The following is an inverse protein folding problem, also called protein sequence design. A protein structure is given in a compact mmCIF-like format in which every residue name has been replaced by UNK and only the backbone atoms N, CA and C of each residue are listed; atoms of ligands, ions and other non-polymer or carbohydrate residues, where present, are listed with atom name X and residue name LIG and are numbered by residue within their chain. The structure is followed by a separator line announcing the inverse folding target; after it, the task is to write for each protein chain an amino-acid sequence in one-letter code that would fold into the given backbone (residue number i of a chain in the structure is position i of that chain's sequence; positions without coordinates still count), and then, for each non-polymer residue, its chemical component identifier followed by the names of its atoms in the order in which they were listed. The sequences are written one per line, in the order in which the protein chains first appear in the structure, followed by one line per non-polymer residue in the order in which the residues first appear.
data_IF_098677248089
#
_entry.id   IF_098677248089
#
_cell.length_a   1.000
_cell.length_b   1.000
_cell.length_c   1.000
_cell.angle_alpha   90.00
_cell.angle_beta   90.00
_cell.angle_gamma   90.00
#
_symmetry.space_group_name_H-M   'P 1'
#
loop_
_entity.id
_entity.type
_entity.pdbx_description
1 polymer ?
#
# COMPACT_ATOMS: atom_id res chain seq x y z
N UNK A 1 18.83 39.48 38.82
CA UNK A 1 18.58 37.82 37.87
C UNK A 1 17.02 37.35 37.42
N UNK A 2 16.56 38.09 36.42
CA UNK A 2 14.99 37.75 35.89
C UNK A 2 15.36 36.27 35.75
N UNK A 3 14.91 35.08 36.18
CA UNK A 3 14.76 34.07 35.77
C UNK A 3 13.48 33.79 34.57
N UNK A 4 13.84 33.48 33.12
CA UNK A 4 12.67 33.39 32.36
C UNK A 4 12.12 32.05 33.09
N UNK A 5 10.49 32.09 33.16
CA UNK A 5 10.00 30.92 33.13
C UNK A 5 9.32 30.24 31.49
N UNK A 6 8.63 29.20 31.52
CA UNK A 6 8.09 28.93 30.36
C UNK A 6 6.46 28.87 30.72
N UNK A 7 5.21 28.90 30.05
CA UNK A 7 4.00 28.70 30.17
C UNK A 7 3.96 27.48 29.46
N UNK A 8 3.43 26.24 30.67
CA UNK A 8 2.75 25.05 30.65
C UNK A 8 3.61 23.62 30.56
N UNK A 9 3.01 23.01 29.80
CA UNK A 9 3.29 21.24 30.58
C UNK A 9 3.38 20.53 28.67
N UNK A 10 3.44 21.20 27.69
CA UNK A 10 3.73 20.82 26.37
C UNK A 10 4.34 21.30 25.81
N UNK A 11 5.52 20.51 25.52
CA UNK A 11 6.87 20.83 24.21
C UNK A 11 6.43 20.33 23.23
N UNK A 12 5.60 21.86 22.53
CA UNK A 12 5.56 21.29 20.81
C UNK A 12 6.40 22.50 20.25
N UNK A 13 7.11 21.85 19.51
CA UNK A 13 8.34 22.48 18.56
C UNK A 13 7.16 22.98 17.28
N UNK A 14 7.30 24.52 17.08
CA UNK A 14 6.27 25.30 16.28
C UNK A 14 7.70 25.82 15.24
N UNK A 15 7.60 25.64 13.82
CA UNK A 15 8.58 26.27 12.98
C UNK A 15 7.96 27.88 13.23
N UNK A 16 8.92 28.74 13.85
CA UNK A 16 8.99 30.40 13.89
C UNK A 16 9.60 30.41 12.96
N UNK A 17 8.83 31.08 11.48
CA UNK A 17 9.31 31.47 10.34
C UNK A 17 9.28 33.54 10.99
N UNK A 18 10.47 33.77 11.57
CA UNK A 18 10.62 35.27 12.22
C UNK A 18 11.17 36.12 10.48
N UNK A 19 10.01 36.86 9.92
CA UNK A 19 9.84 37.75 9.16
C UNK A 19 10.29 39.16 10.03
N UNK A 20 11.63 40.18 8.90
CA UNK A 20 12.01 41.23 9.13
C UNK A 20 10.78 42.00 8.66
N UNK A 21 10.42 42.91 9.84
CA UNK A 21 9.66 44.30 9.77
C UNK A 21 10.23 44.95 8.56
N UNK A 22 9.06 45.16 7.67
CA UNK A 22 9.12 45.76 6.46
C UNK A 22 9.83 45.25 4.57
N UNK A 23 9.98 44.05 5.04
CA UNK A 23 10.11 43.48 3.87
C UNK A 23 9.35 42.41 3.15
N UNK A 24 9.14 43.25 2.35
CA UNK A 24 8.52 42.41 1.49
C UNK A 24 8.53 41.21 0.92
N UNK A 25 7.19 40.55 2.04
CA UNK A 25 7.20 39.02 2.48
C UNK A 25 6.06 38.62 0.56
N UNK A 26 6.66 38.01 -0.31
CA UNK A 26 5.81 37.69 -1.16
C UNK A 26 5.63 36.10 -0.71
N UNK A 27 3.77 35.69 0.09
CA UNK A 27 3.62 34.48 -0.28
C UNK A 27 3.67 34.23 -1.53
N UNK A 28 4.58 33.38 -2.04
CA UNK A 28 4.95 32.83 -3.58
C UNK A 28 3.63 31.52 -3.39
N UNK A 29 2.80 31.60 -4.31
CA UNK A 29 2.37 30.14 -4.31
C UNK A 29 3.17 29.63 -5.77
N UNK A 30 3.55 28.40 -4.56
CA UNK A 30 4.62 27.73 -5.16
C UNK A 30 4.12 26.78 -6.45
N UNK A 31 4.78 26.47 -7.51
CA UNK A 31 4.33 25.55 -8.60
C UNK A 31 3.86 23.89 -8.18
N UNK A 32 4.18 23.94 -7.03
CA UNK A 32 3.27 22.93 -6.20
C UNK A 32 2.69 23.41 -5.21
N UNK A 33 1.65 22.82 -5.19
CA UNK A 33 0.48 23.17 -4.36
C UNK A 33 1.13 22.44 -2.86
N UNK A 34 2.02 23.16 -2.04
CA UNK A 34 2.88 22.71 -0.87
C UNK A 34 2.44 23.15 0.26
N UNK A 35 2.42 22.88 1.93
CA UNK A 35 1.90 23.61 2.80
C UNK A 35 2.16 22.61 3.90
N UNK A 36 1.24 22.76 5.13
CA UNK A 36 1.21 21.80 6.19
C UNK A 36 -0.17 21.43 6.48
N UNK A 37 -0.61 20.26 6.69
CA UNK A 37 -2.08 19.88 7.06
C UNK A 37 -1.88 19.05 8.83
N UNK A 38 -2.05 20.12 9.87
CA UNK A 38 -2.47 19.73 11.02
C UNK A 38 -0.65 19.61 11.66
N UNK A 39 0.38 20.70 11.03
CA UNK A 39 1.96 20.55 11.22
C UNK A 39 2.63 19.37 10.75
N UNK A 40 1.93 18.50 9.26
CA UNK A 40 2.95 17.82 9.04
C UNK A 40 2.81 18.62 7.29
N UNK A 41 4.05 18.30 6.97
CA UNK A 41 4.31 18.59 5.21
C UNK A 41 3.36 18.04 4.68
N UNK A 42 2.27 18.64 3.62
CA UNK A 42 1.68 18.28 2.17
C UNK A 42 2.41 18.93 1.30
N UNK A 43 2.48 17.82 0.41
CA UNK A 43 2.65 18.12 -1.02
C UNK A 43 1.96 17.36 -1.97
N UNK A 44 2.16 18.28 -3.25
CA UNK A 44 0.87 17.18 -4.31
C UNK A 44 1.82 16.39 -5.25
N UNK A 45 1.89 15.29 -4.26
CA UNK A 45 2.56 13.75 -5.33
C UNK A 45 1.55 13.34 -5.99
N UNK A 46 0.47 13.60 -6.63
CA UNK A 46 -0.42 12.75 -7.29
C UNK A 46 0.09 12.62 -8.92
N UNK A 47 0.64 11.22 -8.90
CA UNK A 47 1.17 10.98 -10.30
C UNK A 47 0.23 11.30 -11.73
N UNK A 48 0.68 11.31 -12.34
CA UNK A 48 -0.29 11.66 -14.03
C UNK A 48 -0.26 10.38 -14.40
N UNK A 49 -1.91 10.52 -15.10
CA UNK A 49 -1.96 9.20 -16.00
C UNK A 49 -0.74 9.40 -17.14
N UNK A 50 -0.13 7.53 -17.19
CA UNK A 50 -1.10 6.25 -16.72
C UNK A 50 -0.91 5.95 -15.42
N UNK A 51 0.18 6.60 -14.60
CA UNK A 51 0.86 5.93 -13.34
C UNK A 51 -0.29 5.79 -12.97
N UNK A 52 -1.53 6.60 -12.46
CA UNK A 52 -2.50 6.25 -11.56
C UNK A 52 -3.56 7.40 -12.52
N UNK A 53 -4.74 7.04 -11.86
CA UNK A 53 -6.15 8.29 -12.57
C UNK A 53 -6.62 8.69 -11.37
N UNK A 54 -5.78 9.14 -10.28
CA UNK A 54 -6.56 9.92 -9.66
C UNK A 54 -6.02 11.61 -9.45
N UNK A 55 -5.20 11.67 -10.61
CA UNK A 55 -4.70 13.08 -11.21
C UNK A 55 -5.99 13.51 -11.79
N UNK A 56 -6.01 12.68 -13.17
CA UNK A 56 -7.32 12.92 -13.97
C UNK A 56 -8.46 13.12 -13.42
N UNK A 57 -8.47 12.11 -12.48
CA UNK A 57 -10.03 12.00 -12.22
C UNK A 57 -9.95 13.29 -11.47
N UNK A 58 -9.36 14.38 -10.78
CA UNK A 58 -9.57 15.40 -9.70
C UNK A 58 -9.67 14.78 -8.52
N UNK A 59 -9.09 13.87 -8.57
CA UNK A 59 -9.54 13.33 -6.53
C UNK A 59 -9.12 14.86 -5.65
N UNK A 60 -9.57 15.32 -5.09
CA UNK A 60 -9.86 15.92 -3.97
C UNK A 60 -8.46 16.06 -2.88
N UNK A 61 -7.64 14.47 -2.38
CA UNK A 61 -6.67 14.54 -2.27
C UNK A 61 -5.43 15.05 -2.29
N UNK A 62 -5.89 15.23 -3.97
CA UNK A 62 -4.48 15.79 -4.73
C UNK A 62 -4.14 17.10 -4.31
N UNK A 63 -5.26 18.05 -3.80
CA UNK A 63 -4.96 19.30 -3.60
C UNK A 63 -4.90 19.83 -2.19
N UNK A 64 -4.71 20.57 -1.64
CA UNK A 64 -4.75 21.12 -0.49
C UNK A 64 -5.58 22.42 -0.08
N UNK A 65 -6.80 22.50 -1.44
CA UNK A 65 -7.52 23.65 -1.18
C UNK A 65 -8.96 22.63 -1.61
N UNK A 66 -8.88 21.64 -1.57
CA UNK A 66 -10.12 20.47 -1.82
C UNK A 66 -9.69 19.00 -0.89
N UNK A 67 -8.48 18.93 0.21
CA UNK A 67 -8.41 18.22 0.99
C UNK A 67 -9.33 18.32 2.24
N UNK A 68 -9.98 17.36 2.35
CA UNK A 68 -11.17 17.32 3.55
C UNK A 68 -10.98 16.15 4.60
N UNK A 69 -9.87 15.14 4.57
CA UNK A 69 -9.66 13.92 5.54
C UNK A 69 -8.71 13.38 4.65
N UNK A 70 -8.49 12.47 5.71
CA UNK A 70 -7.35 11.53 5.51
C UNK A 70 -6.15 10.96 6.68
N UNK A 71 -5.35 10.26 6.81
CA UNK A 71 -4.07 10.12 7.33
C UNK A 71 -3.40 11.31 7.86
N UNK A 72 -3.21 12.32 6.63
CA UNK A 72 -2.84 13.72 6.98
C UNK A 72 -3.55 14.07 7.91
N UNK A 73 -4.36 14.43 7.92
CA UNK A 73 -4.95 15.16 9.31
C UNK A 73 -5.29 14.49 10.36
N UNK A 74 -5.05 12.82 10.78
CA UNK A 74 -5.41 12.40 11.61
C UNK A 74 -4.17 11.16 11.73
N UNK A 75 -2.74 11.81 12.38
CA UNK A 75 -1.80 10.99 12.52
C UNK A 75 -1.55 10.76 14.04
N UNK A 76 -0.73 9.82 14.77
CA UNK A 76 0.03 9.52 15.89
C UNK A 76 -0.34 10.62 16.92
N UNK A 77 -1.22 11.18 17.89
CA UNK A 77 -1.38 11.89 19.09
C UNK A 77 -2.35 12.86 18.73
N UNK A 78 -3.41 12.09 17.69
CA UNK A 78 -4.12 13.52 16.97
C UNK A 78 -5.85 12.31 17.78
N UNK A 79 -6.52 12.78 18.45
CA UNK A 79 -7.79 12.44 18.94
C UNK A 79 -8.78 12.68 18.09
N UNK A 80 -10.08 12.53 17.54
CA UNK A 80 -10.88 12.58 16.95
C UNK A 80 -12.16 12.41 17.33
N UNK A 81 -12.72 13.38 18.64
CA UNK A 81 -13.69 13.39 19.74
C UNK A 81 -14.43 14.53 19.34
N UNK A 82 -15.88 13.99 20.14
CA UNK A 82 -16.39 15.64 20.24
C UNK A 82 -16.06 16.48 21.16
N UNK A 83 -16.81 17.62 21.02
CA UNK A 83 -16.32 19.08 21.50
C UNK A 83 -16.18 18.84 23.49
N UNK A 84 -16.99 18.09 23.98
CA UNK A 84 -17.20 17.40 25.51
C UNK A 84 -16.60 16.81 25.49
N UNK A 85 -16.28 15.45 24.53
CA UNK A 85 -15.58 14.02 25.18
C UNK A 85 -14.12 14.16 25.45
N UNK A 86 -13.88 14.13 26.66
CA UNK A 86 -12.00 14.10 27.43
C UNK A 86 -11.16 12.72 26.74
N UNK A 87 -9.83 13.26 26.27
CA UNK A 87 -9.20 12.17 25.86
C UNK A 87 -8.86 10.83 26.61
N UNK A 88 -9.45 9.67 26.69
CA UNK A 88 -9.37 8.36 26.96
C UNK A 88 -8.07 8.16 27.40
N UNK A 89 -7.77 8.21 29.02
CA UNK A 89 -6.79 7.75 29.44
C UNK A 89 -5.93 6.39 28.95
N UNK A 90 -6.19 5.41 28.40
CA UNK A 90 -5.08 4.29 28.43
C UNK A 90 -4.98 4.24 26.66
N UNK A 91 -4.02 3.90 26.80
CA UNK A 91 -3.93 3.49 25.14
C UNK A 91 -4.50 2.21 24.45
N UNK A 92 -4.98 2.15 23.45
CA UNK A 92 -5.45 0.76 22.98
C UNK A 92 -5.06 -0.52 23.19
N UNK A 93 -5.05 -1.30 23.97
CA UNK A 93 -4.62 -2.77 23.97
C UNK A 93 -5.29 -3.59 22.77
N UNK A 94 -4.77 -3.93 21.89
CA UNK A 94 -4.65 -4.57 20.83
C UNK A 94 -4.03 -6.20 20.97
N UNK A 95 -4.38 -7.14 20.35
CA UNK A 95 -3.55 -8.71 20.22
C UNK A 95 -3.45 -8.78 19.00
N UNK A 96 -2.42 -9.26 18.91
CA UNK A 96 -2.18 -9.61 17.59
C UNK A 96 -2.13 -11.04 17.42
N UNK A 97 -2.42 -12.13 16.45
CA UNK A 97 -1.57 -13.04 16.35
C UNK A 97 -1.11 -13.38 14.66
N UNK A 98 0.07 -13.79 15.24
CA UNK A 98 1.03 -14.20 13.62
C UNK A 98 1.01 -15.53 13.09
N UNK A 99 0.79 -15.97 11.77
CA UNK A 99 0.96 -17.18 11.89
C UNK A 99 2.50 -17.43 10.39
N UNK A 100 3.79 -18.03 10.81
CA UNK A 100 4.06 -17.69 10.00
C UNK A 100 4.45 -19.36 9.35
N UNK A 101 4.64 -18.89 7.65
CA UNK A 101 5.19 -20.14 6.89
C UNK A 101 6.31 -19.90 6.31
N UNK A 102 6.97 -21.17 6.38
CA UNK A 102 8.15 -21.42 5.81
C UNK A 102 8.99 -22.58 5.44
N UNK A 103 9.69 -22.79 4.67
CA UNK A 103 10.25 -23.97 3.85
C UNK A 103 11.29 -24.28 4.67
N UNK A 104 11.45 -25.24 5.26
CA UNK A 104 12.85 -25.93 5.92
C UNK A 104 13.82 -26.24 4.96
N UNK A 105 14.79 -25.85 5.13
CA UNK A 105 15.68 -25.42 4.11
C UNK A 105 16.53 -27.66 3.92
N UNK A 106 15.93 -28.01 4.92
CA UNK A 106 16.71 -29.46 4.58
C UNK A 106 15.74 -30.11 3.90
N UNK A 107 14.51 -29.48 3.74
CA UNK A 107 13.44 -30.32 2.61
C UNK A 107 12.98 -29.16 1.77
N UNK A 108 14.02 -28.49 1.14
CA UNK A 108 13.65 -27.21 0.22
C UNK A 108 14.14 -28.21 -1.43
N UNK A 109 14.92 -29.22 -1.12
CA UNK A 109 15.09 -29.68 -2.44
C UNK A 109 14.15 -30.85 -2.93
N UNK A 110 13.07 -30.59 -2.07
CA UNK A 110 11.62 -32.36 -1.75
C UNK A 110 10.81 -30.92 -3.41
N UNK A 111 10.41 -32.37 -4.33
CA UNK A 111 9.36 -31.97 -5.53
C UNK A 111 8.52 -31.14 -5.54
N UNK A 112 7.82 -31.13 -3.84
CA UNK A 112 6.88 -30.22 -3.39
C UNK A 112 7.09 -29.04 -2.56
N UNK A 113 8.24 -28.43 -3.14
CA UNK A 113 8.68 -27.19 -2.52
C UNK A 113 8.46 -26.27 -4.01
N UNK A 114 8.24 -24.49 -3.48
CA UNK A 114 7.75 -23.50 -4.59
C UNK A 114 9.70 -23.44 -5.27
N UNK A 115 10.58 -23.58 -4.03
CA UNK A 115 12.06 -23.39 -4.85
C UNK A 115 12.66 -24.50 -5.74
N UNK A 116 11.53 -26.25 -5.51
CA UNK A 116 11.96 -27.08 -6.54
C UNK A 116 11.04 -26.84 -7.77
N UNK A 117 10.53 -26.00 -7.90
CA UNK A 117 9.81 -25.44 -9.46
C UNK A 117 10.91 -24.68 -10.10
N UNK A 118 12.12 -24.01 -9.45
CA UNK A 118 12.86 -23.29 -10.05
C UNK A 118 14.32 -23.68 -9.50
N UNK A 119 14.30 -24.78 -10.45
CA UNK A 119 15.99 -25.19 -10.32
C UNK A 119 16.89 -24.68 -10.53
N UNK A 120 18.19 -24.48 -10.15
CA UNK A 120 19.39 -23.80 -10.25
C UNK A 120 19.51 -22.31 -9.21
N UNK A 121 18.41 -22.38 -8.02
CA UNK A 121 18.80 -21.12 -7.24
C UNK A 121 18.94 -22.18 -5.97
N UNK A 122 19.82 -22.57 -5.79
CA UNK A 122 20.17 -23.23 -3.82
C UNK A 122 18.98 -22.77 -2.88
N UNK A 123 19.04 -21.62 -3.09
CA UNK A 123 18.22 -20.93 -2.06
C UNK A 123 17.18 -19.85 -2.40
N UNK A 124 16.05 -19.23 -2.19
CA UNK A 124 15.45 -18.10 -2.53
C UNK A 124 14.82 -17.62 -1.06
N UNK A 125 15.52 -16.32 -0.94
CA UNK A 125 14.48 -15.33 0.04
C UNK A 125 13.45 -15.34 -0.74
N UNK A 126 12.49 -15.08 -0.64
CA UNK A 126 10.86 -13.80 -0.55
C UNK A 126 11.72 -12.34 -0.30
N UNK A 127 11.55 -11.58 -1.19
CA UNK A 127 11.97 -10.38 -1.33
C UNK A 127 10.57 -9.44 -1.25
N UNK A 128 10.59 -8.09 -0.87
CA UNK A 128 9.82 -7.50 -0.52
C UNK A 128 9.09 -6.64 -1.93
N UNK A 129 8.24 -6.21 -1.96
CA UNK A 129 8.12 -5.72 -3.42
C UNK A 129 7.21 -5.01 -2.88
N UNK A 130 7.00 -3.66 -3.16
CA UNK A 130 5.41 -2.49 -2.68
C UNK A 130 5.01 -1.47 -4.30
N UNK A 131 3.64 -1.92 -4.25
CA UNK A 131 3.04 -0.50 -5.17
C UNK A 131 1.75 0.03 -4.76
N UNK A 132 1.44 1.39 -4.87
CA UNK A 132 -0.03 2.07 -4.57
C UNK A 132 -0.61 2.20 -6.08
N UNK A 133 -1.75 2.02 -5.34
CA UNK A 133 -2.96 1.96 -7.21
C UNK A 133 -2.89 3.86 -7.28
N UNK A 134 -2.71 4.58 -6.15
CA UNK A 134 -2.91 5.83 -6.24
C UNK A 134 -1.48 6.60 -6.27
N UNK A 135 -0.64 5.77 -6.70
CA UNK A 135 0.81 5.89 -6.56
C UNK A 135 1.51 7.23 -6.08
N UNK A 136 1.96 7.23 -4.97
CA UNK A 136 2.68 8.04 -4.40
C UNK A 136 2.15 9.28 -3.23
N UNK A 137 0.96 8.69 -3.26
CA UNK A 137 -0.01 9.98 -2.69
C UNK A 137 0.19 9.07 -1.14
N UNK A 138 -0.69 7.97 -1.21
CA UNK A 138 -0.16 6.94 -0.48
C UNK A 138 -2.10 7.01 0.54
N UNK A 139 -2.94 8.16 -0.27
CA UNK A 139 -4.52 7.79 0.46
C UNK A 139 -4.80 8.36 -0.84
N UNK A 140 -6.03 8.21 -0.59
CA UNK A 140 -6.83 8.76 -1.76
C UNK A 140 -8.85 8.87 -1.50
N UNK A 141 -9.40 10.04 -1.70
CA UNK A 141 -10.84 10.04 -1.53
C UNK A 141 -11.40 9.12 -2.55
N UNK A 142 -13.17 8.55 -2.00
CA UNK A 142 -13.95 7.83 -3.05
C UNK A 142 -14.99 9.50 -2.69
N UNK A 143 -15.37 9.96 -3.77
CA UNK A 143 -16.51 10.79 -3.90
C UNK A 143 -17.56 10.06 -3.95
N UNK A 144 -18.74 10.66 -3.26
CA UNK A 144 -20.09 10.11 -3.50
C UNK A 144 -20.50 10.00 -4.84
N UNK A 145 -21.28 8.93 -4.93
CA UNK A 145 -21.83 9.07 -6.61
C UNK A 145 -23.43 10.01 -6.45
N UNK A 146 -23.70 10.04 -7.32
CA UNK A 146 -25.21 11.26 -7.72
C UNK A 146 -26.01 11.00 -6.96
N UNK A 147 -27.10 12.07 -6.54
CA UNK A 147 -28.40 11.28 -5.65
C UNK A 147 -29.29 10.52 -6.66
N UNK A 148 -29.28 9.55 -6.34
CA UNK A 148 -31.03 8.52 -6.64
C UNK A 148 -30.30 7.54 -7.70
N UNK A 149 -28.75 7.19 -7.60
CA UNK A 149 -28.17 6.60 -8.17
C UNK A 149 -27.99 4.99 -7.58
N UNK A 150 -28.37 3.65 -7.92
CA UNK A 150 -28.53 2.54 -7.03
C UNK A 150 -27.51 2.10 -6.73
N UNK A 151 -27.29 1.62 -6.01
CA UNK A 151 -26.07 1.05 -4.81
C UNK A 151 -24.99 0.18 -5.84
N UNK A 152 -25.33 -0.71 -6.38
CA UNK A 152 -24.73 -1.47 -7.36
C UNK A 152 -24.21 -0.73 -7.99
N UNK A 153 -24.26 0.39 -8.31
CA UNK A 153 -23.97 1.42 -10.22
C UNK A 153 -23.42 2.44 -9.11
N UNK A 154 -23.51 2.56 -7.72
CA UNK A 154 -22.41 3.54 -7.15
C UNK A 154 -20.95 2.99 -6.70
N UNK A 155 -20.14 2.82 -7.81
CA UNK A 155 -18.99 2.28 -7.30
C UNK A 155 -17.30 2.92 -7.76
N UNK A 156 -17.15 3.44 -6.96
CA UNK A 156 -15.58 4.43 -7.88
C UNK A 156 -14.55 3.40 -7.84
N UNK A 157 -13.86 3.56 -9.25
CA UNK A 157 -12.85 2.95 -9.24
C UNK A 157 -11.57 3.92 -9.48
N UNK A 158 -10.15 3.27 -9.47
CA UNK A 158 -8.93 3.90 -9.33
C UNK A 158 -8.35 2.72 -9.80
N UNK A 159 -7.14 3.47 -10.73
CA UNK A 159 -6.02 1.88 -11.68
C UNK A 159 -5.05 2.86 -11.83
N UNK A 160 -4.41 2.04 -11.79
CA UNK A 160 -2.72 2.07 -11.52
C UNK A 160 -2.06 1.35 -12.68
N UNK A 161 -0.95 1.59 -13.47
CA UNK A 161 0.00 0.93 -14.16
C UNK A 161 1.39 0.98 -14.07
N UNK A 162 1.90 -0.07 -13.87
CA UNK A 162 3.39 -0.06 -13.52
C UNK A 162 4.07 -1.36 -14.30
N UNK A 163 5.28 -1.36 -14.50
CA UNK A 163 6.03 -2.18 -14.36
C UNK A 163 6.37 -3.07 -13.44
N UNK A 164 7.22 -4.45 -13.19
CA UNK A 164 6.62 -5.31 -11.92
C UNK A 164 8.51 -4.39 -11.62
N UNK A 165 9.35 -4.45 -12.24
CA UNK A 165 10.65 -3.62 -11.54
C UNK A 165 10.10 -2.12 -10.80
N UNK A 166 9.28 -1.66 -11.58
CA UNK A 166 8.34 -0.19 -10.41
C UNK A 166 8.28 -0.47 -9.00
N UNK A 167 7.74 -2.14 -9.27
CA UNK A 167 7.26 -2.53 -7.28
C UNK A 167 8.73 -2.94 -6.47
N UNK A 168 9.77 -2.92 -6.90
CA UNK A 168 11.15 -3.44 -6.83
C UNK A 168 12.01 -2.30 -5.97
N UNK A 169 12.55 -2.20 -4.65
CA UNK A 169 13.19 -0.89 -4.32
C UNK A 169 14.72 -1.82 -3.90
N UNK A 170 16.05 -0.60 -4.47
CA UNK A 170 17.21 -1.32 -4.53
C UNK A 170 17.66 -1.63 -2.84
N UNK A 171 18.37 -2.39 -2.62
CA UNK A 171 18.88 -2.96 -1.24
C UNK A 171 20.15 -1.78 -0.85
N UNK A 172 19.96 -1.02 0.45
CA UNK A 172 20.91 -0.54 1.53
C UNK A 172 21.80 -0.99 2.08
N UNK A 173 22.24 -2.48 1.99
CA UNK A 173 22.99 -3.73 2.89
C UNK A 173 22.41 -4.60 2.84
N UNK A 174 22.43 -5.17 4.08
CA UNK A 174 21.83 -6.40 4.64
C UNK A 174 20.63 -6.76 5.26
N UNK A 175 20.04 -5.25 5.60
CA UNK A 175 19.11 -5.36 6.71
C UNK A 175 17.71 -4.35 6.34
N UNK A 176 17.47 -4.11 4.87
CA UNK A 176 16.95 -3.33 4.13
C UNK A 176 15.20 -3.99 4.14
N UNK A 177 14.32 -4.23 4.88
CA UNK A 177 12.98 -5.18 5.20
C UNK A 177 12.04 -4.48 3.73
N UNK A 178 12.69 -3.06 3.15
CA UNK A 178 11.65 -2.98 2.21
C UNK A 178 12.44 -3.20 0.76
N UNK A 179 13.41 -4.07 0.67
CA UNK A 179 14.61 -4.06 -0.42
C UNK A 179 14.13 -5.12 -1.18
N UNK A 180 14.28 -5.16 -2.28
CA UNK A 180 14.28 -6.68 -3.18
C UNK A 180 15.84 -6.21 -4.07
N UNK A 181 16.39 -7.23 -4.02
CA UNK A 181 17.75 -7.79 -4.74
C UNK A 181 17.87 -7.76 -6.15
N UNK A 182 17.70 -6.71 -6.57
CA UNK A 182 17.61 -5.56 -8.07
C UNK A 182 19.08 -5.90 -8.10
N UNK A 183 19.56 -6.31 -9.40
CA UNK A 183 21.19 -5.64 -9.70
C UNK A 183 22.41 -5.16 -8.14
N UNK A 184 22.27 -5.77 -7.45
CA UNK A 184 23.35 -6.03 -6.49
C UNK A 184 24.57 -6.35 -6.76
N UNK A 185 25.94 -5.53 -6.95
CA UNK A 185 26.71 -5.73 -7.75
C UNK A 185 27.81 -6.84 -6.83
N UNK A 186 28.38 -7.58 -7.15
CA UNK A 186 29.50 -8.15 -5.97
C UNK A 186 28.69 -9.02 -5.46
N UNK A 187 27.28 -9.71 -5.32
CA UNK A 187 26.57 -10.68 -4.08
C UNK A 187 26.25 -11.93 -5.56
N UNK A 188 26.18 -12.74 -4.40
CA UNK A 188 26.01 -14.21 -4.88
C UNK A 188 24.39 -14.62 -4.74
N UNK A 189 23.85 -13.71 -4.81
CA UNK A 189 22.16 -14.36 -4.92
C UNK A 189 21.72 -14.58 -6.20
N UNK A 190 21.15 -15.51 -6.61
CA UNK A 190 21.01 -15.70 -7.99
C UNK A 190 19.82 -14.74 -8.54
N UNK A 191 20.21 -13.94 -9.66
CA UNK A 191 19.05 -12.69 -10.09
C UNK A 191 19.12 -13.12 -11.63
N UNK A 192 17.80 -12.84 -11.80
CA UNK A 192 17.27 -13.56 -13.68
C UNK A 192 16.27 -11.91 -13.64
N UNK A 193 15.68 -12.05 -15.07
CA UNK A 193 14.86 -11.12 -15.05
C UNK A 193 13.07 -11.53 -15.02
N UNK A 194 13.53 -12.36 -14.56
CA UNK A 194 12.12 -13.45 -13.96
C UNK A 194 11.84 -13.28 -12.53
N UNK A 195 10.47 -13.08 -11.87
CA UNK A 195 9.97 -13.50 -10.64
C UNK A 195 8.84 -14.20 -10.21
N UNK A 196 9.06 -15.25 -9.88
CA UNK A 196 8.15 -15.87 -8.98
C UNK A 196 7.36 -15.22 -7.92
N UNK A 197 5.74 -14.88 -8.17
CA UNK A 197 4.77 -14.27 -7.28
C UNK A 197 4.77 -15.26 -6.68
N UNK A 198 4.92 -15.01 -5.18
CA UNK A 198 4.18 -16.31 -4.03
C UNK A 198 3.58 -15.89 -3.33
N UNK A 199 3.79 -14.41 -2.98
CA UNK A 199 2.38 -13.80 -1.98
C UNK A 199 2.23 -12.40 -2.37
N UNK A 200 0.46 -12.02 -2.51
CA UNK A 200 0.10 -10.35 -2.60
C UNK A 200 -1.04 -10.44 -1.60
N UNK A 201 -0.64 -9.31 -0.40
CA UNK A 201 -1.54 -9.07 -0.47
C UNK A 201 -1.85 -7.48 -0.64
N UNK A 202 -3.21 -7.23 -1.05
CA UNK A 202 -3.68 -5.53 -1.08
C UNK A 202 -4.06 -5.53 0.05
N UNK A 203 -3.69 -3.58 0.19
CA UNK A 203 -3.92 -3.33 1.53
C UNK A 203 -5.34 -1.56 1.18
N UNK A 204 -6.49 -2.04 1.79
CA UNK A 204 -7.33 -1.41 1.61
C UNK A 204 -8.28 -1.14 2.91
N UNK A 205 -8.96 0.13 2.66
CA UNK A 205 -10.18 0.59 3.99
C UNK A 205 -11.13 -0.20 3.66
N UNK A 206 -11.93 -0.40 4.75
CA UNK A 206 -13.47 -0.44 5.32
C UNK A 206 -13.94 0.91 5.71
N UNK A 207 -15.32 0.93 5.14
CA UNK A 207 -16.64 -0.17 4.99
C UNK A 207 -16.32 0.10 3.36
N UNK A 208 -15.45 0.95 2.81
CA UNK A 208 -15.33 1.05 1.28
C UNK A 208 -15.29 0.09 0.30
N UNK A 209 -13.89 -0.75 0.65
CA UNK A 209 -13.25 -1.75 -0.32
C UNK A 209 -14.31 -2.78 -1.19
N UNK A 210 -14.47 -2.67 -1.87
CA UNK A 210 -15.06 -3.67 -2.99
C UNK A 210 -14.55 -4.81 -3.26
N UNK A 211 -13.55 -4.25 -4.23
CA UNK A 211 -11.89 -4.99 -4.66
C UNK A 211 -10.91 -4.62 -4.72
N UNK A 212 -10.14 -5.40 -5.00
CA UNK A 212 -8.51 -4.79 -5.86
C UNK A 212 -8.16 -6.19 -6.46
N UNK A 213 -8.07 -5.92 -7.68
CA UNK A 213 -7.36 -6.89 -9.08
C UNK A 213 -6.24 -5.92 -9.47
N UNK A 214 -5.46 -7.24 -9.53
CA UNK A 214 -3.97 -7.15 -10.51
C UNK A 214 -3.94 -7.97 -11.77
N UNK A 215 -3.50 -7.13 -12.98
CA UNK A 215 -3.92 -7.61 -14.26
C UNK A 215 -2.45 -7.64 -15.00
N UNK A 216 -2.29 -8.96 -15.52
CA UNK A 216 -0.87 -8.94 -16.50
C UNK A 216 -1.33 -8.39 -17.76
N UNK A 217 -0.82 -7.43 -18.40
CA UNK A 217 -1.21 -6.20 -19.35
C UNK A 217 -0.76 -7.02 -20.70
N UNK A 218 -0.01 -8.22 -20.76
CA UNK A 218 0.34 -8.76 -22.31
C UNK A 218 -0.87 -10.18 -22.46
N UNK A 219 -1.70 -10.45 -21.03
CA UNK A 219 -2.66 -11.76 -21.34
C UNK A 219 -4.00 -11.46 -21.54
N UNK A 220 -3.91 -10.12 -20.30
CA UNK A 220 -5.31 -9.26 -19.66
C UNK A 220 -5.77 -10.68 -18.66
N UNK A 221 -4.97 -11.57 -18.25
CA UNK A 221 -4.88 -12.90 -17.33
C UNK A 221 -4.96 -11.99 -15.47
N UNK A 222 -5.97 -11.89 -14.71
CA UNK A 222 -6.29 -11.36 -13.55
C UNK A 222 -5.22 -12.63 -12.70
N UNK A 223 -3.94 -12.17 -12.06
CA UNK A 223 -3.11 -12.32 -11.41
C UNK A 223 -3.57 -12.57 -9.82
N UNK A 224 -4.34 -11.45 -9.41
CA UNK A 224 -4.91 -11.12 -8.37
C UNK A 224 -5.96 -10.78 -7.83
N UNK A 225 -7.12 -11.14 -7.51
CA UNK A 225 -8.04 -10.78 -7.00
C UNK A 225 -8.83 -11.25 -5.71
N UNK A 226 -8.41 -10.17 -5.09
CA UNK A 226 -9.40 -9.90 -3.48
C UNK A 226 -10.49 -9.60 -3.49
N UNK A 227 -11.68 -9.62 -2.54
CA UNK A 227 -12.66 -9.22 -1.95
C UNK A 227 -12.84 -9.09 -0.71
N UNK A 228 -12.92 -8.49 0.39
CA UNK A 228 -12.53 -8.07 1.63
C UNK A 228 -13.73 -8.59 2.53
N UNK A 229 -13.30 -9.76 3.40
CA UNK A 229 -14.78 -10.25 4.39
C UNK A 229 -15.01 -9.14 5.35
N UNK A 230 -15.97 -8.60 5.30
CA UNK A 230 -16.99 -7.92 6.36
C UNK A 230 -17.36 -8.64 7.82
N UNK A 231 -17.17 -8.09 9.07
CA UNK A 231 -17.40 -8.90 9.93
C UNK A 231 -19.46 -8.26 9.99
N UNK A 232 -20.14 -9.50 10.60
CA UNK A 232 -21.70 -9.50 10.98
C UNK A 232 -21.72 -9.31 11.97
N UNK A 233 -21.55 -9.50 13.40
CA UNK A 233 -21.99 -9.27 14.33
C UNK A 233 -21.06 -8.59 15.33
N UNK A 234 -21.06 -8.27 16.36
CA UNK A 234 -20.46 -7.75 17.36
C UNK A 234 -19.37 -8.89 18.23
N UNK A 235 -18.96 -10.07 17.89
CA UNK A 235 -18.26 -10.61 17.94
C UNK A 235 -16.56 -10.06 17.55
N UNK A 236 -15.61 -10.49 18.55
CA UNK A 236 -14.48 -10.41 18.46
C UNK A 236 -13.88 -11.30 16.82
N UNK A 237 -13.08 -10.15 16.19
CA UNK A 237 -13.29 -10.29 14.91
C UNK A 237 -13.86 -10.51 13.88
N UNK A 238 -15.38 -10.20 14.16
CA UNK A 238 -16.06 -10.47 13.30
C UNK A 238 -17.63 -9.25 13.52
N UNK A 239 -16.40 -7.97 13.99
CA UNK A 239 -17.41 -6.80 14.02
C UNK A 239 -17.89 -6.23 12.94
N UNK A 240 -19.77 -5.96 12.99
CA UNK A 240 -20.30 -5.25 11.72
C UNK A 240 -19.91 -4.35 11.24
N UNK A 241 -19.27 -4.22 9.84
CA UNK A 241 -18.96 -2.90 9.25
C UNK A 241 -17.51 -2.98 8.76
N UNK A 242 -16.87 -3.50 9.95
CA UNK A 242 -14.97 -3.94 10.15
C UNK A 242 -14.73 -4.80 8.74
N UNK A 243 -13.62 -4.55 7.95
CA UNK A 243 -12.66 -5.76 7.67
C UNK A 243 -12.58 -6.70 8.55
N UNK A 244 -13.24 -7.77 8.63
CA UNK A 244 -12.75 -8.85 9.21
C UNK A 244 -11.64 -10.10 8.72
N UNK A 245 -11.81 -9.92 7.40
CA UNK A 245 -10.14 -10.52 6.75
C UNK A 245 -9.98 -9.72 5.11
N UNK A 246 -8.22 -9.36 4.57
CA UNK A 246 -8.54 -9.00 3.16
C UNK A 246 -7.91 -10.18 2.71
N UNK A 247 -7.86 -11.51 2.36
CA UNK A 247 -7.69 -12.44 1.82
C UNK A 247 -6.49 -12.32 0.91
N UNK A 248 -5.09 -12.56 1.02
CA UNK A 248 -4.18 -12.62 0.04
C UNK A 248 -4.26 -13.71 -0.88
N UNK A 249 -3.39 -13.53 -1.79
CA UNK A 249 -3.22 -14.55 -3.24
C UNK A 249 -1.63 -15.18 -2.52
N UNK A 250 -2.15 -16.48 -2.32
CA UNK A 250 -0.80 -17.36 -2.23
C UNK A 250 -0.34 -18.41 -2.75
N UNK A 251 0.39 -18.51 -3.68
CA UNK A 251 0.89 -19.84 -4.30
C UNK A 251 1.64 -20.48 -3.38
N UNK A 252 1.99 -21.87 -4.20
CA UNK A 252 2.50 -23.17 -3.33
C UNK A 252 2.97 -24.02 -4.43
N UNK A 253 3.60 -25.21 -3.86
CA UNK A 253 4.25 -26.27 -4.62
C UNK A 253 2.66 -27.16 -4.18
N UNK A 254 3.19 -28.66 -5.22
CA UNK A 254 2.39 -29.47 -5.48
C UNK A 254 2.15 -30.14 -4.13
N UNK A 255 3.28 -30.14 -3.04
CA UNK A 255 2.36 -30.58 -1.67
C UNK A 255 1.73 -29.70 -0.93
N UNK A 256 1.88 -28.38 -0.89
CA UNK A 256 1.16 -27.33 0.03
C UNK A 256 -0.49 -27.13 -0.40
N UNK A 257 -0.99 -28.36 -0.23
CA UNK A 257 -2.56 -28.20 -0.07
C UNK A 257 -3.41 -27.73 -1.33
N UNK A 258 -2.93 -27.90 -2.32
CA UNK A 258 -3.71 -27.60 -3.78
C UNK A 258 -3.62 -26.18 -3.94
N UNK A 259 -2.57 -25.37 -3.37
CA UNK A 259 -2.06 -24.15 -3.92
C UNK A 259 -1.99 -24.51 -5.45
N UNK A 260 -1.93 -23.26 -6.40
CA UNK A 260 -1.65 -23.21 -7.40
C UNK A 260 -0.13 -22.82 -8.00
N UNK A 261 0.75 -23.33 -8.56
CA UNK A 261 2.24 -22.51 -8.81
C UNK A 261 2.27 -21.36 -9.03
N UNK A 262 3.47 -20.59 -8.63
CA UNK A 262 3.37 -19.15 -8.75
C UNK A 262 3.56 -18.62 -10.00
N UNK A 263 2.39 -17.46 -10.44
CA UNK A 263 2.89 -16.85 -11.88
C UNK A 263 4.56 -16.24 -11.81
N UNK A 264 5.40 -16.79 -13.26
CA UNK A 264 6.17 -16.38 -13.19
C UNK A 264 5.91 -14.88 -14.06
N UNK A 265 6.64 -13.73 -13.49
CA UNK A 265 6.34 -12.53 -14.86
C UNK A 265 8.00 -11.76 -14.54
N UNK A 266 8.00 -11.73 -15.99
CA UNK A 266 9.18 -10.97 -16.51
C UNK A 266 9.43 -9.51 -15.75
N UNK A 267 10.15 -8.63 -15.14
CA UNK A 267 10.45 -7.66 -14.38
C UNK A 267 9.75 -6.47 -15.42
N UNK A 268 10.03 -6.27 -16.34
CA UNK A 268 9.65 -5.27 -16.88
C UNK A 268 7.99 -5.60 -17.90
N UNK A 269 7.77 -7.14 -17.20
CA UNK A 269 6.33 -7.31 -17.59
C UNK A 269 5.33 -5.69 -17.36
N UNK A 270 4.05 -5.21 -17.70
CA UNK A 270 3.16 -4.15 -17.19
C UNK A 270 2.33 -4.95 -16.48
N UNK A 271 1.66 -3.65 -15.39
CA UNK A 271 0.94 -5.01 -14.55
C UNK A 271 -0.54 -3.71 -14.84
N UNK A 272 -1.54 -3.71 -14.26
CA UNK A 272 -2.75 -3.04 -14.17
C UNK A 272 -2.95 -3.27 -13.21
N UNK A 273 -3.39 -2.34 -11.97
CA UNK A 273 -3.73 -2.51 -10.72
C UNK A 273 -5.19 -2.03 -10.73
N UNK A 274 -6.33 -2.11 -9.85
CA UNK A 274 -7.56 -1.72 -10.44
C UNK A 274 -8.06 -1.91 -8.83
N UNK A 275 -8.52 -0.79 -8.01
CA UNK A 275 -9.38 -0.58 -6.78
C UNK A 275 -10.69 -0.14 -7.32
N UNK A 276 -11.51 -1.05 -6.42
CA UNK A 276 -12.87 -1.03 -6.74
C UNK A 276 -13.35 0.05 -5.19
N UNK A 277 -14.02 0.60 -5.06
CA UNK A 277 -14.74 0.67 -3.54
C UNK A 277 -16.28 1.42 -3.97
N UNK A 278 -16.90 1.08 -2.59
CA UNK A 278 -18.43 1.37 -2.90
C UNK A 278 -18.21 3.32 -2.23
N UNK A 279 -18.77 3.83 -3.16
CA UNK A 279 -19.22 5.17 -2.92
C UNK A 279 -20.22 6.17 -2.86
N UNK A 280 -21.51 5.15 -2.19
CA UNK A 280 -22.85 5.32 -1.56
C UNK A 280 -23.12 6.32 -0.70
N UNK A 281 -21.78 6.24 -0.20
CA UNK A 281 -20.94 7.74 0.81
C UNK A 281 -20.04 8.24 0.74
N UNK A 282 -19.86 9.26 0.65
CA UNK A 282 -17.98 9.50 0.78
C UNK A 282 -16.96 8.64 1.79
N UNK A 283 -15.98 8.49 1.34
CA UNK A 283 -15.06 8.34 2.33
C UNK A 283 -13.61 8.85 1.97
N UNK A 284 -13.05 9.31 2.84
CA UNK A 284 -11.76 10.23 2.95
C UNK A 284 -10.71 9.35 3.26
N UNK A 285 -9.44 9.26 2.35
CA UNK A 285 -7.95 8.88 2.65
C UNK A 285 -8.23 7.35 2.75
N UNK A 286 -8.71 6.66 1.80
CA UNK A 286 -9.15 5.02 1.79
C UNK A 286 -7.49 4.80 0.75
N UNK A 287 -6.86 3.50 1.02
CA UNK A 287 -5.48 3.48 0.74
C UNK A 287 -5.81 1.91 -0.56
N UNK A 288 -5.21 2.09 -1.58
CA UNK A 288 -5.02 0.92 -2.08
C UNK A 288 -3.45 0.13 -2.40
N UNK A 289 -3.07 -0.21 -1.61
CA UNK A 289 -1.55 -0.33 -1.53
C UNK A 289 -1.42 -1.98 -1.74
N UNK A 290 -0.86 -2.18 -2.25
CA UNK A 290 0.27 -3.98 -2.87
C UNK A 290 1.31 -4.11 -2.20
N UNK A 291 1.37 -5.24 -1.28
CA UNK A 291 2.22 -5.75 -0.32
C UNK A 291 2.28 -7.09 -1.11
N UNK A 292 3.77 -6.92 -1.70
CA UNK A 292 4.17 -8.25 -2.53
C UNK A 292 5.21 -9.31 -1.77
N UNK A 293 5.35 -10.17 -2.48
CA UNK A 293 6.50 -11.26 -2.22
C UNK A 293 6.81 -12.14 -3.40
N UNK A 294 8.07 -11.62 -3.74
CA UNK A 294 8.61 -12.26 -4.88
C UNK A 294 10.05 -13.31 -4.68
N UNK A 295 10.04 -14.43 -5.36
CA UNK A 295 11.74 -14.93 -5.84
C UNK A 295 12.04 -15.47 -7.20
N UNK A 296 13.34 -15.27 -7.28
CA UNK A 296 14.00 -15.34 -8.84
C UNK A 296 13.25 -16.55 -9.32
N UNK A 297 13.66 -16.49 -10.72
CA UNK A 297 13.03 -17.77 -10.95
C UNK A 297 13.47 -17.54 -12.54
N UNK A 298 13.49 -18.79 -13.78
CA UNK A 298 14.22 -18.77 -14.16
C UNK A 298 13.38 -18.48 -15.64
N UNK A 299 13.76 -18.16 -16.87
CA UNK A 299 12.89 -18.16 -18.08
C UNK A 299 11.87 -19.48 -18.26
N UNK A 300 10.47 -18.92 -18.14
CA UNK A 300 9.33 -20.33 -18.07
C UNK A 300 9.30 -20.89 -19.19
N UNK A 301 9.87 -20.37 -20.53
CA UNK A 301 10.19 -20.99 -22.11
C UNK A 301 10.92 -21.72 -22.07
N UNK A 302 12.47 -21.58 -21.54
CA UNK A 302 13.61 -21.96 -21.31
C UNK A 302 13.62 -23.62 -20.47
N UNK A 303 12.62 -23.54 -19.92
CA UNK A 303 12.27 -25.07 -19.23
C UNK A 303 11.55 -26.13 -19.52
N UNK A 304 11.06 -25.55 -21.15
CA UNK A 304 9.87 -26.21 -21.79
C UNK A 304 10.87 -27.00 -22.79
N UNK A 305 12.41 -26.88 -23.11
CA UNK A 305 12.90 -27.47 -24.34
C UNK A 305 13.99 -28.39 -23.73
#
# INVERSE_FOLDING_TARGET
TESFEYHGKLRGGGILMLVEVGAPICICRDSTQGGSINGIPWANNCEAYPETTIARDHNPSCSISTYEGGMICCHHGIFLLDEDQPIPPQPFKFRMKYRFYYEDPATAGSASSVAALYPGLEYQNAFFMFRETEVAHGEYDVPQCEPGMLSEQCVHTITGHFTLRDAMNKCSGRSDVWCSPVNVPNRSFPQSEHVALVHISPHCHGPACISMEMVLDATGETICKVEPHYGMTDAPMNEAGYAAGIPPCIWGGAGDGGLQPPPVIHIDAKLTLIKKANATVKHYGVMGHWQMRGIWAGDPKAVRA
#
